data_IF_770805914854
#
_entry.id   IF_770805914854
#
_cell.length_a   1.000
_cell.length_b   1.000
_cell.length_c   1.000
_cell.angle_alpha   90.00
_cell.angle_beta   90.00
_cell.angle_gamma   90.00
#
_symmetry.space_group_name_H-M   'P 1'
#
loop_
_entity.id
_entity.type
_entity.pdbx_description
1 polymer ?
#
# COMPACT_ATOMS: atom_id res chain seq x y z
N UNK A 1 -20.11 12.76 -6.75
CA UNK A 1 -18.71 12.79 -5.69
C UNK A 1 -17.62 12.77 -6.47
N UNK A 2 -16.63 13.97 -6.03
CA UNK A 2 -15.54 14.54 -6.45
C UNK A 2 -14.51 13.44 -6.62
N UNK A 3 -14.08 12.99 -7.35
CA UNK A 3 -12.88 11.97 -7.85
C UNK A 3 -11.68 12.50 -7.11
N UNK A 4 -10.67 12.32 -6.24
CA UNK A 4 -9.26 12.84 -6.04
C UNK A 4 -8.16 12.30 -7.29
N UNK A 5 -8.36 11.66 -7.69
CA UNK A 5 -7.57 10.85 -8.58
C UNK A 5 -7.56 11.78 -9.95
N UNK A 6 -6.42 12.56 -10.37
CA UNK A 6 -6.43 13.36 -11.49
C UNK A 6 -5.99 12.43 -12.85
N UNK A 7 -6.81 12.46 -13.94
CA UNK A 7 -6.97 11.52 -15.16
C UNK A 7 -5.52 11.34 -15.38
N UNK A 8 -5.27 10.63 -16.37
CA UNK A 8 -3.66 10.21 -16.59
C UNK A 8 -3.02 11.59 -17.47
N UNK A 9 -3.81 12.00 -18.06
CA UNK A 9 -3.89 13.67 -18.96
C UNK A 9 -3.61 14.90 -18.16
N UNK A 10 -3.68 14.72 -16.91
CA UNK A 10 -3.57 15.60 -15.82
C UNK A 10 -2.67 15.93 -15.20
N UNK A 11 -1.71 14.59 -15.14
CA UNK A 11 -0.62 14.67 -14.79
C UNK A 11 0.55 15.35 -15.08
N UNK A 12 1.49 16.34 -14.80
CA UNK A 12 2.61 16.76 -14.65
C UNK A 12 3.87 16.21 -15.38
N UNK A 13 4.54 15.76 -15.97
CA UNK A 13 5.88 14.96 -16.61
C UNK A 13 6.71 14.69 -15.92
N UNK A 14 6.90 15.65 -14.64
CA UNK A 14 7.34 15.23 -13.80
C UNK A 14 6.85 13.49 -13.05
N UNK A 15 5.56 13.82 -12.57
CA UNK A 15 4.89 12.95 -12.04
C UNK A 15 5.19 11.51 -13.00
N UNK A 16 4.50 11.91 -14.43
CA UNK A 16 4.36 10.96 -15.40
C UNK A 16 5.25 9.78 -15.57
N UNK A 17 6.99 10.79 -15.33
CA UNK A 17 8.23 9.94 -15.62
C UNK A 17 8.25 9.20 -14.48
N UNK A 18 7.94 9.40 -13.07
CA UNK A 18 8.26 9.19 -11.93
C UNK A 18 7.41 7.88 -11.99
N UNK A 19 6.18 7.78 -12.46
CA UNK A 19 5.18 6.59 -12.34
C UNK A 19 5.65 5.26 -13.50
N UNK A 20 6.46 5.77 -14.52
CA UNK A 20 7.15 5.07 -15.54
C UNK A 20 8.55 4.53 -15.09
N UNK A 21 8.85 4.98 -13.83
CA UNK A 21 10.61 4.77 -13.39
C UNK A 21 10.55 3.14 -13.57
N UNK A 22 11.67 2.51 -14.44
CA UNK A 22 11.81 0.92 -14.07
C UNK A 22 11.89 0.49 -12.91
N UNK A 23 11.40 -0.68 -12.62
CA UNK A 23 10.86 -1.45 -11.40
C UNK A 23 12.16 -2.19 -10.89
N UNK A 24 13.28 -2.39 -11.41
CA UNK A 24 14.69 -3.09 -11.32
C UNK A 24 15.43 -2.68 -10.31
N UNK A 25 14.77 -1.97 -9.25
CA UNK A 25 15.47 -1.37 -8.27
C UNK A 25 14.41 -0.75 -7.68
N UNK A 26 14.87 -0.59 -5.94
CA UNK A 26 14.13 0.64 -5.49
C UNK A 26 14.16 1.55 -5.59
N UNK A 27 13.28 2.76 -5.14
CA UNK A 27 12.98 3.92 -5.79
C UNK A 27 12.31 4.46 -4.03
N UNK A 28 13.42 5.40 -4.02
CA UNK A 28 13.06 7.22 -2.78
C UNK A 28 12.23 8.27 -3.87
N UNK A 29 10.94 8.21 -3.80
CA UNK A 29 11.02 9.40 -4.46
C UNK A 29 10.30 10.65 -3.20
N UNK A 30 10.42 11.47 -3.57
CA UNK A 30 10.86 12.67 -2.43
C UNK A 30 9.66 14.19 -2.95
N UNK A 31 9.32 14.41 -2.50
CA UNK A 31 8.15 16.09 -2.44
C UNK A 31 7.54 16.47 -1.20
N UNK A 32 7.39 17.73 -1.49
CA UNK A 32 6.54 18.06 -0.77
C UNK A 32 5.52 18.10 -0.26
N UNK A 33 4.64 18.67 1.05
CA UNK A 33 3.48 18.51 1.16
C UNK A 33 2.91 18.84 -0.33
N UNK A 34 1.92 18.38 -0.96
CA UNK A 34 0.42 18.65 -1.65
C UNK A 34 1.23 18.93 -3.37
N UNK A 35 2.24 17.76 -3.43
CA UNK A 35 2.91 17.22 -4.50
C UNK A 35 2.42 16.37 -5.43
N UNK A 36 1.39 15.95 -4.78
CA UNK A 36 0.50 14.99 -5.66
C UNK A 36 0.79 12.97 -4.94
N UNK A 37 1.83 13.09 -4.34
CA UNK A 37 2.91 11.59 -4.18
C UNK A 37 1.85 10.50 -3.77
N UNK A 38 0.65 10.64 -3.24
CA UNK A 38 -0.36 9.86 -3.27
C UNK A 38 -1.07 9.15 -4.47
N UNK A 39 -1.04 10.40 -5.61
CA UNK A 39 -1.35 10.17 -7.01
C UNK A 39 -0.59 9.33 -7.82
N UNK A 40 0.73 10.00 -7.55
CA UNK A 40 2.06 9.00 -8.00
C UNK A 40 2.02 7.49 -7.53
N UNK A 41 1.76 7.04 -5.87
CA UNK A 41 2.24 5.96 -6.10
C UNK A 41 0.62 4.91 -6.61
N UNK A 42 -0.67 5.50 -6.89
CA UNK A 42 -1.68 4.98 -7.53
C UNK A 42 -1.12 4.82 -8.80
N UNK A 43 -1.48 5.65 -9.23
CA UNK A 43 -0.46 5.14 -10.72
C UNK A 43 0.55 4.56 -11.10
N UNK A 44 1.06 4.73 -10.40
CA UNK A 44 2.32 3.85 -10.42
C UNK A 44 1.95 2.20 -9.84
N UNK A 45 1.44 1.99 -8.88
CA UNK A 45 0.95 0.75 -8.52
C UNK A 45 0.00 0.09 -9.93
N UNK A 46 -0.63 0.91 -10.95
CA UNK A 46 -1.15 0.51 -11.53
C UNK A 46 -0.47 0.09 -13.03
N UNK A 47 0.36 1.18 -13.11
CA UNK A 47 1.02 0.87 -14.19
C UNK A 47 2.28 -0.31 -14.36
N UNK A 48 2.58 -0.39 -13.28
CA UNK A 48 3.49 -1.74 -12.61
C UNK A 48 2.72 -2.83 -12.52
N UNK A 49 1.61 -3.36 -12.49
CA UNK A 49 0.57 -4.17 -12.68
C UNK A 49 0.49 -4.39 -13.88
N UNK A 50 -0.04 -3.43 -14.67
CA UNK A 50 -0.04 -3.52 -15.90
C UNK A 50 0.77 -4.12 -16.86
N UNK A 51 2.58 -3.37 -16.60
CA UNK A 51 3.39 -3.61 -17.47
C UNK A 51 4.07 -4.64 -17.27
N UNK A 52 3.90 -5.27 -16.00
CA UNK A 52 4.46 -6.52 -15.38
C UNK A 52 3.48 -8.08 -15.23
N UNK A 53 2.34 -7.24 -15.93
CA UNK A 53 0.92 -8.04 -15.80
C UNK A 53 1.35 -9.41 -14.56
N UNK A 54 1.36 -8.20 -13.72
CA UNK A 54 1.00 -8.70 -12.05
C UNK A 54 -0.38 -8.50 -11.19
N UNK A 55 -0.99 -9.89 -11.18
CA UNK A 55 -1.93 -9.33 -10.51
C UNK A 55 -2.12 -9.03 -9.35
N UNK A 56 -3.08 -8.26 -8.69
CA UNK A 56 -3.60 -7.59 -7.87
C UNK A 56 -3.11 -8.75 -6.41
N UNK A 57 -3.16 -9.51 -6.03
CA UNK A 57 -2.60 -10.29 -5.39
C UNK A 57 -0.85 -10.66 -4.64
N UNK A 58 -0.43 -9.78 -5.84
CA UNK A 58 1.37 -9.78 -5.67
C UNK A 58 1.99 -8.67 -5.79
N UNK A 59 1.30 -7.70 -5.22
CA UNK A 59 1.89 -6.56 -4.81
C UNK A 59 0.88 -6.09 -3.11
N UNK A 60 1.02 -5.01 -2.94
CA UNK A 60 0.76 -4.47 -1.46
C UNK A 60 1.38 -2.89 -1.60
N UNK A 61 -0.09 -2.09 -0.88
CA UNK A 61 0.42 -0.68 -0.66
C UNK A 61 0.03 -0.37 0.57
N UNK A 62 1.30 0.10 1.31
CA UNK A 62 0.84 0.39 2.59
C UNK A 62 0.91 1.57 3.16
N UNK A 63 -0.34 2.10 3.74
CA UNK A 63 -0.63 3.65 4.33
C UNK A 63 -0.67 3.74 5.54
N UNK A 64 -0.85 5.32 6.23
CA UNK A 64 0.02 5.55 7.05
C UNK A 64 -1.61 5.11 8.28
N UNK A 65 -2.42 4.91 8.32
CA UNK A 65 -3.79 4.81 9.16
C UNK A 65 -4.98 4.36 8.31
N UNK A 66 -5.98 4.40 8.81
CA UNK A 66 -7.28 3.60 7.94
C UNK A 66 -7.96 4.54 7.81
N UNK A 67 -8.13 6.31 7.66
CA UNK A 67 -8.97 7.05 7.62
C UNK A 67 -8.19 7.27 5.88
N UNK A 68 -6.67 7.12 5.63
CA UNK A 68 -6.20 7.05 4.45
C UNK A 68 -6.12 6.05 3.42
N UNK A 69 -6.81 5.03 4.14
CA UNK A 69 -7.37 4.07 3.36
C UNK A 69 -8.67 4.17 2.95
N UNK A 70 -9.25 4.23 3.93
CA UNK A 70 -11.01 4.96 3.61
C UNK A 70 -10.88 6.11 2.48
N UNK A 71 -10.19 7.17 2.35
CA UNK A 71 -10.02 8.10 1.68
C UNK A 71 -9.72 7.93 -0.07
N UNK A 72 -9.02 6.66 0.00
CA UNK A 72 -8.35 6.28 -1.24
C UNK A 72 -9.18 5.27 -1.61
N UNK A 73 -10.62 4.81 -1.23
CA UNK A 73 -10.83 3.84 -1.39
C UNK A 73 -11.72 3.88 -2.69
N UNK A 74 -12.54 5.30 -3.36
CA UNK A 74 -13.02 5.85 -4.63
C UNK A 74 -11.90 5.69 -5.54
N UNK A 75 -10.43 6.33 -5.64
CA UNK A 75 -9.56 5.93 -6.41
C UNK A 75 -8.91 4.81 -7.08
N UNK A 76 -8.98 4.12 -5.60
CA UNK A 76 -8.43 2.24 -6.22
C UNK A 76 -9.72 1.66 -7.08
N UNK A 77 -10.82 1.86 -6.94
CA UNK A 77 -11.97 1.29 -7.67
C UNK A 77 -11.50 1.86 -9.42
N UNK A 78 -11.29 3.18 -9.69
CA UNK A 78 -11.29 3.93 -10.80
C UNK A 78 -9.68 3.54 -11.66
N UNK A 79 -8.62 2.87 -10.58
CA UNK A 79 -7.70 2.12 -11.17
C UNK A 79 -7.36 0.60 -10.85
N UNK A 80 -8.55 -0.05 -10.92
CA UNK A 80 -9.06 -1.13 -10.71
C UNK A 80 -7.98 -1.97 -9.75
N UNK A 81 -7.92 -1.53 -8.95
CA UNK A 81 -6.53 -2.12 -7.80
C UNK A 81 -8.12 -2.30 -6.11
N UNK A 82 -7.60 -3.81 -5.95
CA UNK A 82 -8.06 -4.55 -4.83
C UNK A 82 -7.84 -3.44 -3.74
N UNK A 83 -8.72 -3.46 -2.73
CA UNK A 83 -9.06 -3.29 -1.81
C UNK A 83 -8.22 -3.66 -0.54
N UNK A 84 -7.70 -5.28 -1.26
CA UNK A 84 -6.83 -6.56 -0.61
C UNK A 84 -5.55 -5.77 -0.61
N UNK A 85 -5.07 -5.26 -1.45
CA UNK A 85 -3.92 -4.98 -1.87
C UNK A 85 -3.49 -3.42 -0.85
N UNK A 86 -3.91 -3.23 -0.24
CA UNK A 86 -3.94 -1.93 0.69
C UNK A 86 -4.38 -2.36 1.91
N UNK A 87 -2.95 -1.75 2.92
CA UNK A 87 -3.71 -1.40 4.59
C UNK A 87 -2.44 -0.71 4.90
N UNK A 88 -3.06 -0.39 6.38
CA UNK A 88 -2.09 -0.45 7.04
C UNK A 88 -0.87 -1.25 7.42
N UNK A 89 0.08 -1.15 7.29
CA UNK A 89 1.53 -2.01 8.20
C UNK A 89 0.96 -3.29 9.03
N UNK A 90 0.53 -2.83 10.33
CA UNK A 90 -0.22 -3.05 11.29
C UNK A 90 -1.48 -4.08 10.91
N UNK A 91 -2.14 -3.50 10.08
CA UNK A 91 -3.40 -4.41 9.93
C UNK A 91 -2.64 -5.79 9.10
N UNK A 92 -1.97 -5.18 8.12
CA UNK A 92 -1.26 -6.35 7.23
C UNK A 92 -0.41 -7.17 8.44
N UNK A 93 0.45 -6.91 9.67
CA UNK A 93 1.13 -7.94 10.51
C UNK A 93 0.01 -8.11 11.01
N UNK A 94 -0.80 -8.25 11.97
CA UNK A 94 -1.90 -9.32 12.31
C UNK A 94 -2.81 -9.73 11.39
N UNK A 95 -2.48 -9.74 10.02
CA UNK A 95 -3.52 -10.48 9.29
C UNK A 95 -2.63 -11.86 8.68
N UNK A 96 -1.18 -11.70 8.81
CA UNK A 96 0.26 -12.64 8.31
C UNK A 96 -0.06 -13.19 9.46
N UNK A 97 0.41 -12.66 10.61
CA UNK A 97 0.27 -13.32 11.61
C UNK A 97 -1.05 -14.36 11.79
N UNK A 98 -1.66 -14.46 12.26
CA UNK A 98 -2.91 -15.32 11.93
C UNK A 98 -2.98 -15.93 10.95
N UNK A 99 -2.33 -15.89 9.69
CA UNK A 99 -2.83 -16.66 9.00
C UNK A 99 -1.25 -17.71 8.68
N UNK A 100 -0.31 -17.48 9.25
CA UNK A 100 0.87 -18.08 9.00
C UNK A 100 1.66 -18.15 10.40
N UNK A 101 1.49 -18.26 11.61
CA UNK A 101 1.82 -18.03 12.77
C UNK A 101 1.04 -18.63 13.83
N UNK A 102 0.10 -18.06 14.15
CA UNK A 102 -0.76 -18.32 15.33
C UNK A 102 -2.36 -17.42 15.14
N UNK A 103 -3.30 -18.34 14.79
CA UNK A 103 -4.54 -17.51 15.32
C UNK A 103 -4.96 -16.68 16.40
N UNK A 104 -4.02 -16.68 17.40
CA UNK A 104 -4.27 -16.10 18.62
C UNK A 104 -3.25 -15.03 18.70
N UNK A 105 -3.39 -13.51 18.95
CA UNK A 105 -2.04 -12.88 18.47
C UNK A 105 -2.03 -12.43 20.61
N UNK A 106 -0.67 -12.40 20.12
CA UNK A 106 0.04 -11.55 21.24
C UNK A 106 -0.56 -10.06 21.56
N UNK A 107 -1.43 -10.14 22.90
CA UNK A 107 -2.20 -9.18 23.39
C UNK A 107 -1.23 -8.25 24.45
N UNK A 108 -1.43 -7.28 25.06
CA UNK A 108 -1.10 -6.52 26.13
C UNK A 108 -2.14 -6.92 26.95
N UNK A 109 -1.93 -5.87 28.70
CA UNK A 109 -3.12 -6.39 29.26
C UNK A 109 -4.54 -5.80 29.19
N UNK A 110 -4.46 -4.40 28.15
CA UNK A 110 -5.80 -3.67 27.29
C UNK A 110 -6.17 -4.61 26.40
N UNK A 111 -5.99 -5.87 26.22
CA UNK A 111 -6.46 -6.58 25.17
C UNK A 111 -5.89 -5.82 23.82
N UNK A 112 -5.15 -4.79 23.29
CA UNK A 112 -4.69 -4.17 22.04
C UNK A 112 -3.24 -5.37 21.78
N UNK A 113 -3.21 -5.46 20.04
CA UNK A 113 -1.90 -6.49 19.92
C UNK A 113 -0.78 -5.58 20.15
N UNK A 114 0.06 -6.57 20.73
CA UNK A 114 1.03 -6.43 21.00
C UNK A 114 2.45 -6.70 19.90
N UNK A 115 2.44 -5.18 19.06
CA UNK A 115 2.92 -5.33 17.89
C UNK A 115 4.37 -5.96 17.74
N UNK A 116 5.02 -5.73 18.87
CA UNK A 116 6.55 -5.44 18.86
C UNK A 116 7.02 -7.31 19.25
N UNK A 117 6.06 -8.10 19.76
CA UNK A 117 5.84 -9.46 19.54
C UNK A 117 6.11 -9.70 18.15
N UNK A 118 4.18 -9.65 17.40
CA UNK A 118 3.69 -10.01 16.90
C UNK A 118 5.36 -9.56 15.36
N UNK A 119 5.34 -8.38 14.84
CA UNK A 119 6.59 -8.07 14.28
C UNK A 119 7.64 -9.11 14.35
N UNK A 120 8.52 -9.36 15.94
CA UNK A 120 9.42 -10.37 15.94
C UNK A 120 9.00 -11.41 15.17
N UNK A 121 8.03 -12.24 15.35
CA UNK A 121 7.54 -13.60 15.16
C UNK A 121 7.56 -13.76 13.49
N UNK A 122 6.61 -12.36 12.87
CA UNK A 122 6.48 -12.67 11.39
C UNK A 122 8.37 -12.46 11.20
N UNK A 123 9.28 -11.27 11.68
CA UNK A 123 10.37 -11.25 11.32
C UNK A 123 11.21 -13.00 11.10
N UNK A 124 10.89 -13.77 12.36
CA UNK A 124 11.59 -14.95 12.81
C UNK A 124 10.94 -16.01 11.40
N UNK A 125 9.47 -15.85 11.12
CA UNK A 125 8.85 -16.58 9.71
C UNK A 125 9.74 -16.45 8.57
N UNK A 126 9.55 -15.43 8.29
CA UNK A 126 10.38 -14.76 6.98
C UNK A 126 11.92 -15.10 6.60
N UNK A 127 12.36 -14.79 7.63
CA UNK A 127 14.17 -15.95 7.49
C UNK A 127 14.03 -16.95 7.02
#
# INVERSE_FOLDING_TARGET
MKTLLAAKSELTPAQSRVIEMSATENRVIFGVAGTGKTQVLLHRARYLSDSLKIPSNRYHIFVQNNVMKAYLRSSLSLLNISDTAISTFNSWCVSFYRYHINTVLPENQDKTPQFDLIRRGILSKIK
#
